data_IF_251320274010
#
_entry.id   IF_251320274010
#
_cell.length_a   1.000
_cell.length_b   1.000
_cell.length_c   1.000
_cell.angle_alpha   90.00
_cell.angle_beta   90.00
_cell.angle_gamma   90.00
#
_symmetry.space_group_name_H-M   'P 1'
#
loop_
_entity.id
_entity.type
_entity.pdbx_description
1 polymer ?
#
# COMPACT_ATOMS: atom_id res chain seq x y z
N UNK A 1 10.97 -17.62 10.77
CA UNK A 1 11.73 -16.40 10.28
C UNK A 1 12.93 -16.17 10.44
N UNK A 2 14.04 -16.39 9.67
CA UNK A 2 15.34 -15.70 9.87
C UNK A 2 15.78 -14.44 9.73
N UNK A 3 14.77 -13.54 8.56
CA UNK A 3 15.17 -12.76 8.57
C UNK A 3 14.91 -11.61 9.41
N UNK A 4 15.82 -10.35 9.62
CA UNK A 4 15.93 -9.17 10.24
C UNK A 4 15.00 -8.22 10.30
N UNK A 5 14.44 -7.84 8.71
CA UNK A 5 13.35 -6.90 8.37
C UNK A 5 12.75 -7.32 7.67
N UNK A 6 11.94 -6.95 7.00
CA UNK A 6 10.92 -7.32 6.03
C UNK A 6 10.44 -6.41 4.70
N UNK A 7 10.58 -6.53 3.36
CA UNK A 7 10.51 -5.57 2.76
C UNK A 7 9.06 -5.91 2.09
N UNK A 8 8.20 -5.75 1.69
CA UNK A 8 7.03 -6.21 1.39
C UNK A 8 6.20 -5.57 -0.25
N UNK A 9 6.86 -5.58 -1.32
CA UNK A 9 6.52 -5.19 -2.27
C UNK A 9 5.11 -5.71 -3.24
N UNK A 10 4.84 -5.40 -3.35
CA UNK A 10 3.52 -5.40 -4.35
C UNK A 10 2.93 -5.20 -5.83
N UNK A 11 2.61 -5.56 -6.60
CA UNK A 11 1.57 -5.34 -7.86
C UNK A 11 0.33 -6.01 -7.71
N UNK A 12 -0.28 -5.38 -9.31
CA UNK A 12 -1.75 -6.22 -9.29
C UNK A 12 -2.72 -5.95 -8.94
N UNK A 13 -3.47 -6.58 -8.80
CA UNK A 13 -5.42 -6.65 -8.33
C UNK A 13 -5.19 -6.65 -6.94
N UNK A 14 -5.27 -6.01 -6.12
CA UNK A 14 -5.94 -6.49 -4.63
C UNK A 14 -6.69 -7.52 -4.17
N UNK A 15 -7.65 -7.80 -5.03
CA UNK A 15 -7.96 -9.50 -4.77
C UNK A 15 -7.25 -10.76 -5.12
N UNK A 16 -6.81 -10.49 -6.49
CA UNK A 16 -5.45 -11.69 -6.60
C UNK A 16 -4.46 -11.90 -6.07
N UNK A 17 -3.94 -11.15 -4.85
CA UNK A 17 -2.89 -10.63 -4.36
C UNK A 17 -3.13 -11.26 -3.14
N UNK A 18 -4.78 -10.78 -2.67
CA UNK A 18 -5.56 -11.61 -1.06
C UNK A 18 -5.32 -12.95 -1.48
N UNK A 19 -5.83 -13.55 -2.70
CA UNK A 19 -6.21 -14.60 -2.95
C UNK A 19 -4.55 -15.47 -2.72
N UNK A 20 -3.43 -14.89 -3.14
CA UNK A 20 -2.33 -16.00 -3.02
C UNK A 20 -1.67 -15.90 -1.95
N UNK A 21 -1.96 -14.69 -1.06
CA UNK A 21 -1.54 -14.64 0.59
C UNK A 21 -1.66 -15.90 1.08
N UNK A 22 -3.60 -16.28 0.82
CA UNK A 22 -4.27 -17.26 1.25
C UNK A 22 -4.01 -18.47 1.33
N UNK A 23 -3.95 -18.47 -0.51
CA UNK A 23 -3.60 -19.84 -0.61
C UNK A 23 -2.03 -20.45 -0.29
N UNK A 24 -1.39 -19.79 0.22
CA UNK A 24 0.10 -19.83 0.36
C UNK A 24 0.22 -19.93 2.06
N UNK A 25 -0.46 -19.60 2.54
CA UNK A 25 -0.95 -19.54 3.94
C UNK A 25 0.12 -18.45 4.93
N UNK A 26 0.15 -17.54 3.90
CA UNK A 26 1.06 -16.13 3.84
C UNK A 26 0.46 -15.18 4.91
N UNK A 27 -0.91 -14.86 5.02
CA UNK A 27 -1.55 -13.59 5.32
C UNK A 27 -0.99 -13.90 6.69
N UNK A 28 -1.12 -15.16 7.20
CA UNK A 28 -0.76 -14.96 9.01
C UNK A 28 0.63 -14.59 9.53
N UNK A 29 1.43 -15.32 8.42
CA UNK A 29 3.04 -15.04 8.20
C UNK A 29 3.42 -13.38 8.46
N UNK A 30 2.40 -12.80 7.09
CA UNK A 30 2.88 -11.37 7.23
C UNK A 30 2.10 -10.33 8.21
N UNK A 31 1.25 -10.75 8.84
CA UNK A 31 0.57 -10.65 10.75
C UNK A 31 1.13 -10.67 11.60
N UNK A 32 1.89 -11.48 11.75
CA UNK A 32 3.26 -12.27 12.32
C UNK A 32 4.34 -11.13 12.01
N UNK A 33 5.02 -11.23 11.21
CA UNK A 33 6.03 -10.49 11.01
C UNK A 33 5.66 -8.86 10.94
N UNK A 34 4.67 -8.47 10.93
CA UNK A 34 4.31 -6.89 11.03
C UNK A 34 4.58 -6.44 12.69
N UNK A 35 4.36 -7.52 13.67
CA UNK A 35 4.07 -7.03 14.79
C UNK A 35 5.73 -7.53 15.54
N UNK A 36 6.45 -8.45 14.82
CA UNK A 36 7.72 -8.73 15.68
C UNK A 36 9.03 -8.29 14.95
N UNK A 37 8.69 -7.67 13.67
CA UNK A 37 9.91 -7.25 12.97
C UNK A 37 9.63 -6.28 12.07
N UNK A 38 10.69 -4.95 11.75
CA UNK A 38 10.89 -3.73 10.93
C UNK A 38 10.17 -4.42 9.95
N UNK A 39 9.20 -3.79 9.35
CA UNK A 39 8.54 -3.79 8.08
C UNK A 39 8.19 -3.11 7.27
N UNK A 40 8.85 -2.82 6.11
CA UNK A 40 8.04 -2.16 4.89
C UNK A 40 7.46 -2.37 3.96
N UNK A 41 5.89 -1.80 3.74
CA UNK A 41 5.12 -2.34 2.75
C UNK A 41 5.11 -1.04 1.82
N UNK A 42 5.06 -1.61 0.32
CA UNK A 42 5.53 -0.61 -0.85
C UNK A 42 4.45 -1.37 -1.89
N UNK A 43 3.60 -0.17 -2.36
CA UNK A 43 2.52 -0.40 -2.69
C UNK A 43 0.97 -0.82 -2.57
N UNK A 44 0.69 -2.27 -3.42
CA UNK A 44 0.33 -3.15 -3.48
C UNK A 44 0.59 -3.90 -1.77
N UNK A 45 1.51 -4.04 -1.24
CA UNK A 45 2.09 -5.00 -0.15
C UNK A 45 1.39 -3.71 1.29
N UNK A 46 1.53 -2.32 0.60
CA UNK A 46 1.31 -1.45 1.77
C UNK A 46 -0.09 -1.80 1.75
N UNK A 47 -1.08 -1.72 0.71
CA UNK A 47 -2.81 -1.54 0.40
C UNK A 47 -3.45 -2.85 1.04
N UNK A 48 -2.65 -4.04 1.33
CA UNK A 48 -3.42 -5.01 1.71
C UNK A 48 -3.41 -5.00 3.31
N UNK A 49 -1.93 -4.79 3.49
CA UNK A 49 -2.23 -4.26 5.18
C UNK A 49 -3.34 -3.11 5.95
N UNK A 50 -3.95 -2.84 5.00
CA UNK A 50 -5.38 -2.35 5.58
C UNK A 50 -6.20 -2.85 5.61
N UNK A 51 -7.61 -2.58 6.08
CA UNK A 51 -8.94 -3.56 6.74
C UNK A 51 -9.35 -3.79 5.05
N UNK A 52 -9.76 -2.58 4.13
CA UNK A 52 -10.85 -2.79 2.84
C UNK A 52 -9.79 -2.26 1.78
N UNK A 53 -9.99 -2.95 0.71
CA UNK A 53 -10.07 -1.82 -0.60
C UNK A 53 -11.14 -1.73 -1.44
N UNK A 54 -11.87 -0.39 -2.26
CA UNK A 54 -12.66 -0.11 -3.10
C UNK A 54 -12.52 -0.80 -4.22
N UNK A 55 -11.43 -1.12 -4.59
CA UNK A 55 -10.87 -2.21 -6.07
C UNK A 55 -11.46 -3.19 -5.97
N UNK A 56 -11.90 -4.02 -7.12
CA UNK A 56 -12.21 -4.65 -7.62
C UNK A 56 -14.03 -5.20 -6.99
N UNK A 57 -14.71 -3.87 -6.69
CA UNK A 57 -16.08 -4.08 -6.20
C UNK A 57 -16.24 -4.50 -4.79
N UNK A 58 -14.56 -4.26 -3.88
CA UNK A 58 -14.63 -4.05 -2.56
C UNK A 58 -13.70 -5.65 -2.30
N UNK A 59 -12.63 -5.23 -1.81
CA UNK A 59 -11.61 -6.76 -1.38
C UNK A 59 -11.52 -6.53 0.40
N UNK A 60 -11.45 -7.48 1.24
CA UNK A 60 -11.06 -7.37 2.05
C UNK A 60 -9.77 -8.00 2.70
N UNK A 61 -8.67 -6.79 2.95
CA UNK A 61 -7.39 -6.54 3.55
C UNK A 61 -6.46 -7.78 4.49
N UNK A 62 -5.60 -7.21 5.05
CA UNK A 62 -5.06 -7.85 6.49
C UNK A 62 -5.69 -7.58 7.40
N UNK A 63 -6.14 -6.44 7.67
CA UNK A 63 -6.58 -5.66 8.52
C UNK A 63 -5.34 -5.67 9.87
N UNK A 64 -4.24 -5.38 9.27
CA UNK A 64 -2.73 -5.12 10.38
C UNK A 64 -3.34 -3.18 10.79
N UNK A 65 -3.63 -2.62 9.99
CA UNK A 65 -3.69 -1.35 10.24
C UNK A 65 -5.03 -0.82 9.45
N UNK A 66 -5.95 0.15 10.11
CA UNK A 66 -6.68 0.32 10.21
C UNK A 66 -7.41 1.29 9.21
N UNK A 67 -8.42 1.32 8.47
CA UNK A 67 -8.10 2.08 7.46
C UNK A 67 -8.88 1.10 6.33
N UNK A 68 -8.76 2.45 5.33
CA UNK A 68 -9.42 1.49 3.39
C UNK A 68 -8.68 2.38 2.33
N UNK A 69 -8.17 1.00 1.66
CA UNK A 69 -8.09 2.13 0.19
C UNK A 69 -9.22 2.60 -0.41
N UNK A 70 -8.73 4.05 -0.75
CA UNK A 70 -10.18 4.52 -1.78
C UNK A 70 -9.66 4.56 -3.31
N UNK A 71 -10.78 4.47 -3.84
CA UNK A 71 -10.52 4.98 -5.21
C UNK A 71 -10.39 6.36 -5.15
N UNK A 72 -9.03 7.15 -6.27
CA UNK A 72 -9.33 8.88 -6.77
C UNK A 72 -11.01 9.20 -7.19
N UNK A 73 -11.26 10.56 -6.51
CA UNK A 73 -12.35 11.30 -7.02
C UNK A 73 -11.91 11.40 -8.41
N UNK A 74 -13.52 10.77 -9.52
CA UNK A 74 -13.12 10.37 -11.21
C UNK A 74 -13.06 11.75 -11.48
N UNK A 75 -13.38 12.75 -11.09
CA UNK A 75 -13.12 14.60 -11.61
C UNK A 75 -12.24 15.68 -10.99
N UNK A 76 -11.55 14.93 -10.36
CA UNK A 76 -9.85 15.89 -10.04
C UNK A 76 -9.79 16.65 -11.20
N UNK A 77 -9.45 17.96 -10.84
CA UNK A 77 -8.97 19.06 -11.68
C UNK A 77 -7.78 19.69 -11.43
N UNK A 78 -6.97 19.81 -12.32
CA UNK A 78 -5.03 20.39 -11.99
C UNK A 78 -5.94 22.17 -11.69
N UNK A 79 -5.15 22.48 -10.69
CA UNK A 79 -5.70 23.67 -9.69
C UNK A 79 -5.18 25.06 -10.61
N UNK A 80 -4.58 24.76 -11.82
CA UNK A 80 -3.64 25.68 -12.78
C UNK A 80 -4.17 25.77 -14.09
N UNK A 81 -4.35 24.76 -14.54
CA UNK A 81 -5.36 24.65 -15.95
C UNK A 81 -6.58 24.41 -16.13
N UNK A 82 -6.76 23.53 -15.04
CA UNK A 82 -8.36 23.30 -15.25
C UNK A 82 -8.44 21.14 -15.62
N UNK A 83 -7.44 21.15 -16.01
CA UNK A 83 -7.50 19.99 -16.96
C UNK A 83 -7.87 18.44 -16.13
N UNK A 84 -8.92 17.82 -16.32
CA UNK A 84 -8.78 16.86 -15.74
C UNK A 84 -7.66 15.95 -15.59
N UNK A 85 -7.31 15.35 -14.08
CA UNK A 85 -6.26 14.83 -13.96
C UNK A 85 -6.55 13.26 -13.95
N UNK A 86 -5.45 12.37 -14.81
CA UNK A 86 -5.25 11.22 -15.40
C UNK A 86 -5.11 10.17 -13.99
N UNK A 87 -5.98 8.98 -13.99
CA UNK A 87 -6.05 7.73 -12.74
C UNK A 87 -5.83 6.76 -13.93
N UNK A 88 -4.61 6.17 -13.58
CA UNK A 88 -3.67 6.30 -12.35
C UNK A 88 -2.88 7.72 -12.37
N UNK A 89 -2.02 8.02 -11.50
CA UNK A 89 -1.27 9.52 -11.50
C UNK A 89 0.17 8.82 -11.41
N UNK A 90 0.80 8.99 -13.18
CA UNK A 90 1.88 8.34 -13.56
C UNK A 90 2.92 9.55 -13.72
N UNK A 91 4.04 9.68 -13.43
CA UNK A 91 4.77 11.02 -13.18
C UNK A 91 5.93 11.01 -12.04
N UNK A 92 6.74 12.15 -12.16
CA UNK A 92 7.48 12.45 -11.14
C UNK A 92 6.66 13.55 -10.17
N UNK A 93 6.74 13.20 -9.06
CA UNK A 93 6.34 14.56 -7.82
C UNK A 93 7.78 14.74 -7.01
N UNK A 94 7.53 16.12 -6.42
CA UNK A 94 8.35 16.24 -5.25
C UNK A 94 7.68 15.57 -4.13
N UNK A 95 8.69 15.21 -3.29
CA UNK A 95 8.24 14.51 -1.94
C UNK A 95 9.29 15.65 -0.26
N UNK A 96 8.11 15.83 0.22
CA UNK A 96 8.91 16.88 1.09
C UNK A 96 8.40 16.09 2.42
N UNK A 97 9.62 15.82 3.42
CA UNK A 97 9.51 15.02 4.57
C UNK A 97 9.32 16.58 5.76
N UNK A 98 8.06 16.00 6.35
CA UNK A 98 7.26 16.99 7.14
C UNK A 98 7.65 16.45 8.68
N UNK A 99 8.52 14.98 9.04
CA UNK A 99 8.99 14.18 10.06
C UNK A 99 10.17 13.83 10.27
N UNK A 100 11.55 14.06 10.86
CA UNK A 100 12.69 13.46 10.92
C UNK A 100 12.29 11.89 11.20
N UNK A 101 12.50 11.04 10.11
CA UNK A 101 12.99 9.84 10.46
C UNK A 101 14.20 8.96 9.66
N UNK A 102 14.78 8.34 10.82
CA UNK A 102 16.16 7.66 10.15
C UNK A 102 16.01 6.92 8.74
N UNK A 103 14.76 6.52 7.89
CA UNK A 103 14.77 5.87 6.94
C UNK A 103 15.11 6.87 5.69
N UNK A 104 15.41 8.91 5.99
CA UNK A 104 15.04 9.49 4.81
C UNK A 104 17.44 9.79 5.19
N UNK A 105 17.52 9.17 6.04
CA UNK A 105 19.36 9.51 6.48
C UNK A 105 20.31 8.75 4.92
N UNK A 106 20.79 9.87 4.57
CA UNK A 106 21.24 9.68 3.01
C UNK A 106 20.22 9.87 1.94
N UNK A 107 19.31 10.48 2.29
CA UNK A 107 18.36 10.55 0.48
C UNK A 107 18.10 12.00 0.26
#
# INVERSE_FOLDING_TARGET
>A
MQADCIVFPGQGAARDCMAELQRLGLDKVVKEAVRSKPFLGICMGLQVLLDTSEENDGVQGLGVFSGQVRRFPTQMRDASTDDVLKIPHMGWNQVHQTIAHPLWQGI
#
